data_IF_526853773565
#
_entry.id   IF_526853773565
#
_cell.length_a   1.000
_cell.length_b   1.000
_cell.length_c   1.000
_cell.angle_alpha   90.00
_cell.angle_beta   90.00
_cell.angle_gamma   90.00
#
_symmetry.space_group_name_H-M   'P 1'
#
loop_
_entity.id
_entity.type
_entity.pdbx_description
1 polymer ?
#
# COMPACT_ATOMS: atom_id res chain seq x y z
N UNK A 1 -10.46 3.28 -11.09
CA UNK A 1 -10.44 3.79 -9.12
C UNK A 1 -11.51 5.19 -9.23
N UNK A 2 -12.43 4.25 -8.16
CA UNK A 2 -13.80 5.28 -7.64
C UNK A 2 -13.26 6.90 -7.33
N UNK A 3 -12.61 7.67 -7.17
CA UNK A 3 -12.23 8.65 -6.36
C UNK A 3 -13.54 9.68 -6.09
N UNK A 4 -14.15 9.24 -4.78
CA UNK A 4 -15.56 10.04 -5.17
C UNK A 4 -15.53 10.50 -3.51
N UNK A 5 -15.52 12.30 -3.36
CA UNK A 5 -15.48 13.13 -2.56
C UNK A 5 -15.76 13.01 -1.28
N UNK A 6 -15.37 13.31 0.13
CA UNK A 6 -15.27 12.43 1.52
C UNK A 6 -16.95 12.75 1.94
N UNK A 7 -17.70 13.99 1.13
CA UNK A 7 -18.91 13.74 1.77
C UNK A 7 -20.57 13.16 0.50
N UNK A 8 -19.47 12.10 0.27
CA UNK A 8 -20.91 11.68 -0.78
C UNK A 8 -21.24 10.05 -0.47
N UNK A 9 -22.08 10.31 0.12
CA UNK A 9 -22.99 9.32 0.24
C UNK A 9 -23.83 8.42 -0.94
N UNK A 10 -23.47 7.10 -1.70
CA UNK A 10 -23.59 7.10 -3.24
C UNK A 10 -25.09 6.09 -2.98
N UNK A 11 -25.99 6.29 -3.98
CA UNK A 11 -27.14 5.87 -3.71
C UNK A 11 -27.23 4.00 -3.45
N UNK A 12 -28.22 3.82 -2.49
CA UNK A 12 -28.36 2.55 -2.05
C UNK A 12 -28.19 1.31 -3.57
N UNK A 13 -28.42 1.59 -4.63
CA UNK A 13 -28.28 1.06 -5.90
C UNK A 13 -27.24 0.83 -6.33
N UNK A 14 -26.26 1.46 -5.72
CA UNK A 14 -24.39 1.44 -6.58
C UNK A 14 -24.21 0.33 -5.13
N UNK A 15 -24.34 0.46 -3.92
CA UNK A 15 -24.27 -0.94 -3.03
C UNK A 15 -24.13 -1.78 -3.61
N UNK A 16 -25.54 -2.45 -4.12
CA UNK A 16 -25.79 -3.77 -4.79
C UNK A 16 -24.70 -3.75 -5.99
N UNK A 17 -24.06 -3.63 -6.94
CA UNK A 17 -23.41 -3.50 -7.73
C UNK A 17 -22.69 -4.32 -7.34
N UNK A 18 -21.74 -5.46 -8.02
CA UNK A 18 -20.55 -6.05 -7.25
C UNK A 18 -19.55 -5.43 -7.88
N UNK A 19 -19.27 -4.56 -8.71
CA UNK A 19 -17.70 -3.36 -8.91
C UNK A 19 -17.77 -2.62 -8.02
N UNK A 20 -19.16 -2.31 -7.16
CA UNK A 20 -18.63 -1.29 -6.28
C UNK A 20 -18.49 -1.62 -4.40
N UNK A 21 -18.77 -2.89 -4.88
CA UNK A 21 -18.55 -3.66 -3.58
C UNK A 21 -17.06 -4.12 -3.32
N UNK A 22 -16.47 -4.53 -4.70
CA UNK A 22 -15.46 -4.67 -5.02
C UNK A 22 -14.27 -4.12 -4.77
N UNK A 23 -14.89 -2.36 -5.36
CA UNK A 23 -14.06 -1.45 -5.25
C UNK A 23 -13.94 -0.81 -3.58
N UNK A 24 -14.83 -1.10 -2.72
CA UNK A 24 -15.22 -0.95 -1.39
C UNK A 24 -14.18 -1.97 -0.50
N UNK A 25 -14.25 -2.96 -0.77
CA UNK A 25 -13.27 -4.35 -0.74
C UNK A 25 -11.58 -3.67 -0.29
N UNK A 26 -11.46 -3.15 -2.01
CA UNK A 26 -9.83 -2.97 -2.58
C UNK A 26 -9.55 -1.83 -1.71
N UNK A 27 -10.77 -1.05 -1.27
CA UNK A 27 -9.74 0.15 -0.57
C UNK A 27 -9.44 0.40 0.86
N UNK A 28 -10.29 -0.77 1.41
CA UNK A 28 -10.47 -1.08 2.80
C UNK A 28 -9.16 -1.99 3.07
N UNK A 29 -9.20 -3.08 2.63
CA UNK A 29 -7.57 -3.55 2.19
C UNK A 29 -6.36 -2.62 1.50
N UNK A 30 -6.49 -2.06 0.82
CA UNK A 30 -5.33 -0.61 0.62
C UNK A 30 -5.20 -0.18 1.80
N UNK A 31 -6.31 0.41 2.34
CA UNK A 31 -5.89 1.45 3.86
C UNK A 31 -5.43 0.07 5.24
N UNK A 32 -5.67 -0.89 5.34
CA UNK A 32 -5.28 -1.82 6.48
C UNK A 32 -3.54 -2.04 5.49
N UNK A 33 -3.32 -1.97 4.60
CA UNK A 33 -1.89 -2.85 4.41
C UNK A 33 -0.97 -1.27 4.21
N UNK A 34 -1.83 -0.19 4.08
CA UNK A 34 -0.83 1.19 4.24
C UNK A 34 -0.64 1.23 6.04
N UNK A 35 -1.93 1.23 6.75
CA UNK A 35 -1.22 1.53 7.85
C UNK A 35 -0.63 0.56 8.65
N UNK A 36 -0.25 -0.95 8.37
CA UNK A 36 0.77 -1.79 8.50
C UNK A 36 2.02 -1.34 7.82
N UNK A 37 2.00 -1.03 6.67
CA UNK A 37 3.20 -0.53 6.26
C UNK A 37 3.73 0.49 7.24
N UNK A 38 3.30 1.61 7.26
CA UNK A 38 3.64 2.46 8.00
C UNK A 38 4.01 2.25 9.50
N UNK A 39 3.67 0.92 10.31
CA UNK A 39 3.55 1.35 11.48
C UNK A 39 5.44 0.16 10.92
N UNK A 40 5.60 -0.87 10.45
CA UNK A 40 6.61 -1.05 9.69
C UNK A 40 7.63 -0.31 9.77
N UNK A 41 7.55 0.82 8.53
CA UNK A 41 8.42 1.75 8.47
C UNK A 41 8.62 2.32 9.72
N UNK A 42 7.69 3.26 10.64
CA UNK A 42 7.61 3.90 11.75
C UNK A 42 8.41 3.19 12.68
N UNK A 43 8.92 1.82 12.55
CA UNK A 43 9.42 0.89 13.87
C UNK A 43 10.61 1.06 13.93
N UNK A 44 11.34 1.76 15.17
CA UNK A 44 12.53 2.40 15.47
C UNK A 44 13.54 1.28 15.06
N UNK A 45 13.69 0.03 14.39
CA UNK A 45 14.74 -0.63 13.53
C UNK A 45 14.61 -0.61 12.46
N UNK A 46 13.13 -0.46 12.05
CA UNK A 46 13.36 0.13 10.13
C UNK A 46 13.94 1.54 10.34
N UNK A 47 13.99 2.37 11.02
CA UNK A 47 13.99 3.77 11.24
C UNK A 47 15.52 3.51 11.21
N UNK A 48 16.62 2.69 11.98
CA UNK A 48 17.31 2.64 12.18
C UNK A 48 17.92 2.19 10.95
N UNK A 49 17.62 1.08 10.39
CA UNK A 49 18.10 -0.09 8.96
C UNK A 49 17.90 0.76 7.69
N UNK A 50 16.76 2.09 8.03
CA UNK A 50 16.54 2.72 6.81
C UNK A 50 15.90 1.61 6.12
N UNK A 51 15.31 0.11 6.62
CA UNK A 51 14.40 -0.97 5.66
C UNK A 51 13.03 -1.03 6.25
N UNK A 52 12.33 -1.76 5.19
CA UNK A 52 11.22 -2.26 6.52
C UNK A 52 10.91 -3.61 5.32
N UNK A 53 10.57 -4.89 5.75
CA UNK A 53 10.29 -5.78 4.72
C UNK A 53 8.24 -5.66 4.61
N UNK A 54 7.99 -5.52 3.84
CA UNK A 54 6.34 -5.77 3.78
C UNK A 54 6.12 -7.14 2.76
N UNK A 55 5.71 -7.80 3.82
CA UNK A 55 4.20 -9.02 3.15
C UNK A 55 3.17 -9.01 2.83
N UNK A 56 3.09 -9.40 1.67
CA UNK A 56 0.87 -8.94 1.35
C UNK A 56 0.51 -10.04 1.69
N UNK A 57 -0.98 -10.22 2.64
CA UNK A 57 -1.55 -11.19 2.93
C UNK A 57 -2.32 -11.23 2.26
N UNK A 58 -3.12 -12.41 2.43
CA UNK A 58 -4.22 -13.08 1.38
C UNK A 58 -5.76 -12.00 1.83
N UNK A 59 -5.64 -11.36 2.67
CA UNK A 59 -6.71 -10.37 2.87
C UNK A 59 -6.33 -9.31 2.02
N UNK A 60 -5.06 -8.56 1.46
CA UNK A 60 -4.97 -8.05 0.52
C UNK A 60 -4.99 -8.57 -1.10
N UNK A 61 -5.98 -7.29 -1.34
CA UNK A 61 -6.73 -7.75 -3.01
C UNK A 61 -5.38 -7.48 -3.87
N UNK A 62 -4.86 -7.57 -5.36
CA UNK A 62 -4.14 -7.58 -5.67
C UNK A 62 -4.09 -6.50 -6.34
N UNK A 63 -4.78 -5.52 -6.43
CA UNK A 63 -5.06 -4.01 -6.91
C UNK A 63 -4.61 -3.46 -5.94
N UNK A 64 -4.95 -3.47 -4.30
CA UNK A 64 -4.58 -2.78 -3.00
C UNK A 64 -2.88 -2.88 -3.21
N UNK A 65 -1.95 -4.19 -4.00
CA UNK A 65 -0.98 -4.68 -3.22
C UNK A 65 -0.46 -3.26 -4.54
N UNK A 66 -0.60 -3.83 -5.81
CA UNK A 66 -0.02 -3.30 -7.31
C UNK A 66 -0.09 -1.72 -7.07
N UNK A 67 -1.31 -1.13 -6.89
CA UNK A 67 -1.10 0.36 -6.39
C UNK A 67 -0.35 0.70 -4.82
N UNK A 68 0.22 0.13 -3.76
CA UNK A 68 1.38 0.58 -3.06
C UNK A 68 2.64 0.70 -3.64
N UNK A 69 2.82 -1.18 -4.58
CA UNK A 69 4.29 -0.93 -4.84
C UNK A 69 4.10 0.37 -6.24
N UNK A 70 3.41 0.65 -6.70
CA UNK A 70 3.28 1.81 -7.25
C UNK A 70 3.61 3.09 -7.10
N UNK A 71 2.94 3.42 -5.81
CA UNK A 71 3.09 4.35 -5.01
C UNK A 71 5.03 4.51 -4.43
N UNK A 72 5.39 3.46 -3.46
CA UNK A 72 6.52 3.06 -3.45
C UNK A 72 7.49 3.88 -4.65
N UNK A 73 7.63 3.14 -5.66
CA UNK A 73 8.15 3.12 -6.47
C UNK A 73 8.16 4.38 -7.50
N UNK A 74 7.07 4.92 -7.11
CA UNK A 74 7.11 6.84 -7.05
C UNK A 74 8.06 7.50 -6.54
N UNK A 75 8.64 6.89 -5.00
CA UNK A 75 9.33 7.49 -4.59
C UNK A 75 10.79 7.08 -4.49
N UNK A 76 11.42 8.38 -4.87
CA UNK A 76 12.68 8.59 -5.55
C UNK A 76 14.22 7.76 -4.40
N UNK A 77 13.50 7.93 -3.40
CA UNK A 77 14.52 7.79 -2.17
C UNK A 77 13.80 6.13 -1.54
N UNK A 78 13.54 5.16 -2.62
CA UNK A 78 12.79 4.24 -1.95
C UNK A 78 13.15 3.09 -2.89
N UNK A 79 14.05 2.51 -2.63
CA UNK A 79 14.57 0.94 -3.34
C UNK A 79 13.73 -0.30 -3.08
N UNK A 80 12.92 -0.62 -4.09
CA UNK A 80 12.44 -2.29 -3.49
C UNK A 80 12.90 -3.32 -4.29
N UNK A 81 13.17 -4.26 -3.09
CA UNK A 81 13.96 -5.55 -3.67
C UNK A 81 12.63 -6.76 -3.31
N UNK A 82 12.38 -7.29 -4.22
CA UNK A 82 11.77 -8.23 -4.15
C UNK A 82 11.99 -9.37 -3.58
N UNK A 83 11.82 -9.94 -2.46
CA UNK A 83 12.82 -11.05 -1.78
C UNK A 83 12.08 -12.81 -2.53
N UNK A 84 10.57 -12.60 -2.79
CA UNK A 84 9.75 -13.89 -3.41
C UNK A 84 9.67 -13.11 -4.85
N UNK A 85 9.73 -14.48 -5.71
CA UNK A 85 9.60 -14.79 -7.38
C UNK A 85 8.37 -14.36 -7.47
N UNK A 86 7.34 -14.39 -6.59
CA UNK A 86 6.31 -14.06 -6.77
C UNK A 86 5.74 -12.20 -6.43
N UNK A 87 6.73 -11.70 -5.88
CA UNK A 87 6.39 -9.95 -5.59
C UNK A 87 5.50 -10.51 -4.66
N UNK A 88 5.15 -11.26 -3.84
CA UNK A 88 4.48 -10.56 -2.81
C UNK A 88 5.09 -10.74 -1.77
N UNK A 89 6.26 -10.55 -1.61
CA UNK A 89 7.03 -10.43 -0.43
C UNK A 89 8.12 -9.22 -1.11
N UNK A 90 8.28 -8.24 -0.62
CA UNK A 90 9.43 -7.09 -1.07
C UNK A 90 10.03 -6.64 0.31
N UNK A 91 11.09 -6.28 0.15
CA UNK A 91 11.74 -5.58 1.25
C UNK A 91 12.00 -3.75 0.50
N UNK A 92 11.47 -3.02 1.39
CA UNK A 92 11.84 -1.47 0.62
C UNK A 92 13.48 -0.89 1.67
N UNK A 93 14.01 -0.17 1.52
CA UNK A 93 14.63 0.23 1.69
C UNK A 93 14.54 1.91 1.12
N UNK A 94 14.75 2.68 2.20
CA UNK A 94 14.82 4.06 2.04
C UNK A 94 16.19 4.66 2.52
N UNK A 95 16.91 5.85 1.67
CA UNK A 95 17.89 6.70 1.92
C UNK A 95 17.52 7.95 2.49
N UNK A 96 18.02 7.93 3.89
CA UNK A 96 17.84 9.76 4.26
C UNK A 96 18.43 10.48 3.69
N UNK A 97 19.54 10.00 3.16
CA UNK A 97 21.15 10.66 2.76
C UNK A 97 20.74 12.05 1.86
N UNK A 98 19.58 11.00 0.87
CA UNK A 98 19.19 11.90 -0.58
C UNK A 98 18.13 12.82 -0.70
N UNK A 99 17.15 12.71 0.06
CA UNK A 99 16.19 13.61 0.59
C UNK A 99 16.40 15.00 1.24
N UNK A 100 17.64 15.38 1.07
CA UNK A 100 18.31 16.63 1.85
C UNK A 100 19.24 17.08 0.71
N UNK A 101 19.00 17.22 -0.52
CA UNK A 101 19.34 17.73 -2.14
C UNK A 101 18.76 18.49 -2.24
#
# INVERSE_FOLDING_TARGET
MFNAPPDYTPPIKLYIQPAYREALVSEKSYQQLIQRVQRKIGSPRAQSENCAEIQRQPEDTADAWARMLSELGTVENVTMIPIDDTAEHIRIRWNPLESMA
#
